data_IF_993321439458
#
_entry.id   IF_993321439458
#
_cell.length_a   1.000
_cell.length_b   1.000
_cell.length_c   1.000
_cell.angle_alpha   90.00
_cell.angle_beta   90.00
_cell.angle_gamma   90.00
#
_symmetry.space_group_name_H-M   'P 1'
#
loop_
_entity.id
_entity.type
_entity.pdbx_description
1 polymer ?
#
# COMPACT_ATOMS: atom_id res chain seq x y z
N UNK A 1 -33.09 -32.40 -14.12
CA UNK A 1 -32.53 -30.91 -14.47
C UNK A 1 -31.73 -30.05 -14.09
N UNK A 2 -33.13 -29.32 -12.88
CA UNK A 2 -32.55 -28.27 -12.41
C UNK A 2 -30.88 -28.65 -11.06
N UNK A 3 -30.97 -29.24 -10.34
CA UNK A 3 -29.97 -29.60 -10.13
C UNK A 3 -28.33 -29.64 -10.65
N UNK A 4 -28.22 -30.04 -11.43
CA UNK A 4 -27.25 -29.73 -12.56
C UNK A 4 -26.78 -28.28 -12.85
N UNK A 5 -27.71 -27.47 -13.22
CA UNK A 5 -27.53 -25.92 -13.30
C UNK A 5 -27.14 -25.25 -11.99
N UNK A 6 -27.87 -25.67 -10.69
CA UNK A 6 -27.18 -25.34 -9.77
C UNK A 6 -25.84 -25.42 -9.03
N UNK A 7 -25.54 -26.61 -9.21
CA UNK A 7 -24.42 -27.23 -9.35
C UNK A 7 -23.26 -26.62 -10.17
N UNK A 8 -23.11 -26.01 -11.32
CA UNK A 8 -22.88 -25.37 -12.74
C UNK A 8 -22.47 -23.69 -12.08
N UNK A 9 -23.68 -22.92 -11.63
CA UNK A 9 -23.12 -21.49 -11.28
C UNK A 9 -22.18 -21.39 -9.64
N UNK A 10 -22.47 -22.25 -8.95
CA UNK A 10 -21.97 -22.41 -7.57
C UNK A 10 -20.05 -22.20 -8.12
N UNK A 11 -20.19 -23.52 -8.87
CA UNK A 11 -18.50 -23.09 -9.74
C UNK A 11 -17.85 -22.55 -10.70
N UNK A 12 -18.61 -21.14 -11.19
CA UNK A 12 -18.77 -20.23 -12.15
C UNK A 12 -18.83 -19.45 -10.84
N UNK A 13 -19.21 -19.13 -9.31
CA UNK A 13 -19.15 -18.22 -8.53
C UNK A 13 -17.67 -18.08 -7.77
N UNK A 14 -17.39 -19.46 -7.64
CA UNK A 14 -16.23 -20.08 -6.75
C UNK A 14 -15.19 -19.57 -7.86
N UNK A 15 -14.86 -19.56 -9.10
CA UNK A 15 -14.07 -19.54 -10.28
C UNK A 15 -13.68 -17.90 -10.01
N UNK A 16 -14.78 -16.80 -10.13
CA UNK A 16 -15.03 -15.57 -10.14
C UNK A 16 -14.30 -15.13 -8.89
N UNK A 17 -14.31 -15.71 -7.87
CA UNK A 17 -14.31 -15.05 -6.71
C UNK A 17 -12.84 -15.48 -6.66
N UNK A 18 -12.11 -16.68 -6.50
CA UNK A 18 -10.93 -16.70 -6.57
C UNK A 18 -9.77 -16.06 -7.65
N UNK A 19 -10.43 -15.61 -8.68
CA UNK A 19 -9.88 -14.53 -9.82
C UNK A 19 -9.97 -13.35 -8.93
N UNK A 20 -10.84 -13.00 -8.39
CA UNK A 20 -10.98 -11.76 -8.06
C UNK A 20 -9.61 -11.40 -6.40
N UNK A 21 -9.82 -12.84 -5.82
CA UNK A 21 -8.46 -12.74 -4.77
C UNK A 21 -7.09 -12.35 -4.96
N UNK A 22 -7.16 -13.08 -6.74
CA UNK A 22 -5.79 -13.18 -7.53
C UNK A 22 -5.53 -11.74 -7.52
N UNK A 23 -6.45 -11.30 -7.65
CA UNK A 23 -5.72 -9.65 -8.24
C UNK A 23 -5.72 -8.75 -7.09
N UNK A 24 -6.22 -8.96 -6.04
CA UNK A 24 -5.54 -7.93 -4.73
C UNK A 24 -3.88 -7.94 -4.74
N UNK A 25 -3.44 -6.77 -4.83
CA UNK A 25 -2.44 -6.22 -4.81
C UNK A 25 -1.77 -6.32 -3.70
N UNK A 26 -1.46 -7.59 -2.95
CA UNK A 26 -0.60 -7.52 -1.49
C UNK A 26 0.62 -7.32 -1.53
N UNK A 27 1.13 -5.60 -1.08
CA UNK A 27 2.23 -5.24 -1.21
C UNK A 27 2.44 -4.86 0.06
N UNK A 28 3.85 -5.63 1.02
CA UNK A 28 3.86 -5.36 2.09
C UNK A 28 4.73 -4.01 2.53
N UNK A 29 4.90 -3.62 3.32
CA UNK A 29 5.37 -2.19 4.25
C UNK A 29 6.87 -2.14 3.65
N UNK A 30 7.67 -3.35 3.75
CA UNK A 30 8.98 -2.99 2.38
C UNK A 30 8.80 -2.75 1.31
N UNK A 31 7.61 -3.61 0.64
CA UNK A 31 7.83 -3.45 -1.14
C UNK A 31 7.84 -2.18 -1.41
N UNK A 32 6.71 -1.29 -0.27
CA UNK A 32 6.52 -0.53 -0.32
C UNK A 32 7.33 0.87 -0.14
N UNK A 33 8.40 0.78 0.67
CA UNK A 33 8.62 1.67 0.56
C UNK A 33 10.53 1.55 -0.49
N UNK A 34 10.49 0.32 -1.19
CA UNK A 34 11.09 0.23 -1.93
C UNK A 34 10.95 0.61 -3.35
N UNK A 35 9.38 0.81 -3.63
CA UNK A 35 8.95 0.96 -5.08
C UNK A 35 8.92 2.64 -4.53
N UNK A 36 8.82 3.18 -3.44
CA UNK A 36 8.47 4.71 -2.95
C UNK A 36 10.48 5.21 -3.41
N UNK A 37 11.15 4.49 -3.19
CA UNK A 37 12.62 4.89 -3.26
C UNK A 37 12.96 5.01 -4.79
N UNK A 38 12.26 4.03 -5.88
CA UNK A 38 12.97 4.46 -6.82
C UNK A 38 11.97 4.97 -8.25
N UNK A 39 10.43 5.32 -6.97
CA UNK A 39 9.38 5.90 -7.86
C UNK A 39 9.74 7.34 -9.27
N UNK A 40 10.91 7.82 -8.56
CA UNK A 40 11.53 8.67 -9.22
C UNK A 40 12.61 9.14 -9.91
N UNK A 41 13.58 8.16 -9.38
CA UNK A 41 14.87 7.89 -9.74
C UNK A 41 15.22 6.61 -9.44
N UNK A 42 15.90 6.08 -10.95
CA UNK A 42 16.37 4.63 -10.80
C UNK A 42 18.17 4.49 -9.72
N UNK A 43 17.53 3.60 -9.12
CA UNK A 43 18.72 3.13 -7.43
C UNK A 43 19.18 1.89 -8.18
N UNK A 44 20.44 1.55 -7.11
CA UNK A 44 21.16 0.07 -7.15
C UNK A 44 20.37 -0.28 -5.72
N UNK A 45 20.53 -1.59 -5.49
CA UNK A 45 20.06 -2.20 -4.12
C UNK A 45 20.47 -1.92 -3.21
N UNK A 46 22.52 -1.71 -3.25
CA UNK A 46 23.23 -0.72 -2.12
C UNK A 46 22.26 0.58 -1.76
N UNK A 47 21.68 1.50 -2.66
CA UNK A 47 21.25 2.55 -2.49
C UNK A 47 20.45 2.81 -1.82
N UNK A 48 19.31 1.88 -2.57
CA UNK A 48 17.93 1.47 -1.55
C UNK A 48 17.70 0.84 -0.54
N UNK A 49 18.86 0.27 0.46
CA UNK A 49 19.21 -0.42 0.95
C UNK A 49 19.20 0.40 2.62
N UNK A 50 20.27 1.21 1.80
CA UNK A 50 21.14 2.88 2.71
C UNK A 50 20.20 3.60 3.23
N UNK A 51 18.53 3.93 1.82
CA UNK A 51 18.09 4.60 2.22
C UNK A 51 16.78 4.10 3.09
N UNK A 52 16.55 2.97 3.31
CA UNK A 52 15.20 1.97 4.04
C UNK A 52 16.09 1.98 5.34
N UNK A 53 17.35 1.75 5.30
CA UNK A 53 17.89 0.87 6.77
C UNK A 53 18.02 -0.23 6.90
N UNK A 54 17.96 -0.91 5.80
CA UNK A 54 17.89 -2.69 5.22
C UNK A 54 19.36 -3.07 4.73
N UNK A 55 19.57 -3.86 5.41
CA UNK A 55 21.36 -4.66 4.44
C UNK A 55 20.36 -5.18 3.07
N UNK A 56 22.00 -5.29 2.39
CA UNK A 56 21.52 -5.52 0.85
C UNK A 56 20.68 -7.36 0.85
N UNK A 57 21.29 -8.26 1.64
CA UNK A 57 20.87 -9.07 1.89
C UNK A 57 19.91 -9.51 1.92
N UNK A 58 19.02 -8.56 2.70
CA UNK A 58 17.23 -8.40 2.98
C UNK A 58 17.05 -7.61 1.80
N UNK A 59 17.22 -6.62 1.16
CA UNK A 59 16.74 -5.95 -0.07
C UNK A 59 16.54 -6.49 -1.07
N UNK A 60 17.48 -7.46 -1.76
CA UNK A 60 17.51 -8.13 -3.12
C UNK A 60 16.61 -9.18 -3.13
N UNK A 61 16.27 -10.38 -2.32
CA UNK A 61 15.54 -11.34 -2.15
C UNK A 61 14.08 -9.98 -2.53
N UNK A 62 13.78 -9.41 -1.43
CA UNK A 62 12.61 -8.32 -2.18
C UNK A 62 12.90 -7.53 -3.41
N UNK A 63 13.51 -7.07 -3.81
CA UNK A 63 13.53 -6.98 -5.47
C UNK A 63 13.22 -7.65 -6.01
N UNK A 64 13.97 -8.83 -6.05
CA UNK A 64 13.43 -9.97 -6.68
C UNK A 64 12.22 -10.08 -6.92
N UNK A 65 11.66 -10.72 -5.70
CA UNK A 65 9.72 -11.02 -5.57
C UNK A 65 9.23 -9.70 -6.71
N UNK A 66 9.79 -8.21 -6.32
CA UNK A 66 9.02 -7.53 -7.03
C UNK A 66 9.25 -7.65 -8.04
N UNK A 67 10.28 -7.96 -9.34
CA UNK A 67 10.60 -8.39 -10.31
C UNK A 67 9.85 -9.00 -11.00
N UNK A 68 9.79 -10.30 -10.07
CA UNK A 68 8.86 -11.84 -10.17
C UNK A 68 6.90 -10.78 -10.66
N UNK A 69 6.68 -10.53 -9.24
CA UNK A 69 5.52 -9.52 -9.50
C UNK A 69 5.41 -8.47 -10.91
N UNK A 70 6.39 -8.06 -11.68
CA UNK A 70 6.32 -7.47 -13.16
C UNK A 70 6.20 -5.46 -12.35
N UNK A 71 7.01 -5.52 -10.94
CA UNK A 71 6.77 -4.09 -10.55
C UNK A 71 7.62 -3.13 -10.29
N UNK A 72 9.16 -3.88 -10.68
CA UNK A 72 10.42 -3.91 -11.34
C UNK A 72 11.18 -3.70 -11.99
N UNK A 73 12.17 -3.41 -12.89
CA UNK A 73 12.77 -3.80 -14.00
C UNK A 73 14.53 -3.52 -13.35
N UNK A 74 15.52 -4.11 -13.83
CA UNK A 74 16.32 -3.90 -13.65
C UNK A 74 17.25 -3.48 -15.17
N UNK A 75 17.49 -2.65 -15.12
CA UNK A 75 18.67 -1.82 -16.37
C UNK A 75 20.06 -1.52 -16.09
N UNK A 76 21.23 -2.47 -17.14
CA UNK A 76 22.55 -2.66 -16.81
C UNK A 76 22.77 -0.57 -17.59
N UNK A 77 23.71 0.09 -16.74
CA UNK A 77 24.39 1.13 -17.46
C UNK A 77 25.72 0.80 -16.81
N UNK A 78 26.64 1.26 -18.27
CA UNK A 78 27.80 1.40 -18.23
C UNK A 78 28.53 2.67 -17.30
N UNK A 79 29.63 2.82 -16.96
CA UNK A 79 29.91 4.01 -16.24
C UNK A 79 31.52 4.00 -16.64
N UNK A 80 32.21 4.02 -17.18
CA UNK A 80 33.36 4.03 -17.97
C UNK A 80 33.85 2.77 -18.48
N UNK A 81 34.53 2.57 -18.98
CA UNK A 81 34.80 1.49 -20.08
C UNK A 81 34.66 -0.26 -19.39
N UNK A 82 34.89 -0.23 -18.01
CA UNK A 82 35.20 -1.81 -17.60
C UNK A 82 34.23 -1.60 -16.27
N UNK A 83 33.14 -1.15 -16.32
CA UNK A 83 32.65 -0.82 -14.62
C UNK A 83 31.05 -0.69 -15.18
N UNK A 84 30.20 -2.31 -15.09
CA UNK A 84 28.39 -1.86 -15.31
C UNK A 84 28.00 -1.88 -14.18
N UNK A 85 26.94 -1.19 -13.74
CA UNK A 85 26.30 -1.09 -12.71
C UNK A 85 24.40 -1.57 -13.18
N UNK A 86 24.15 -2.00 -12.84
CA UNK A 86 22.53 -2.49 -12.30
C UNK A 86 21.85 -1.86 -11.17
N UNK A 87 20.90 -0.97 -11.91
CA UNK A 87 20.16 -0.04 -11.21
C UNK A 87 18.69 -0.66 -11.71
N UNK A 88 17.74 -0.23 -10.21
CA UNK A 88 15.96 -1.23 -10.10
C UNK A 88 15.24 0.54 -10.82
N UNK A 89 14.12 -0.27 -12.02
CA UNK A 89 13.61 0.99 -11.78
C UNK A 89 12.07 0.62 -11.86
N UNK A 90 11.19 1.25 -11.52
CA UNK A 90 9.61 0.96 -11.42
C UNK A 90 8.73 0.70 -12.69
N UNK A 91 8.45 -0.37 -12.75
CA UNK A 91 7.48 -0.51 -14.17
C UNK A 91 6.50 0.32 -13.99
N UNK A 92 5.11 0.44 -14.65
CA UNK A 92 3.69 1.11 -14.58
C UNK A 92 3.32 0.38 -13.65
N UNK A 93 3.40 -0.79 -14.02
CA UNK A 93 2.82 -1.91 -13.14
C UNK A 93 2.84 -1.83 -11.63
N UNK A 94 4.35 -0.93 -11.38
CA UNK A 94 4.45 -0.95 -9.92
C UNK A 94 4.33 0.14 -9.84
N UNK A 95 4.09 1.41 -10.32
CA UNK A 95 3.71 2.37 -10.12
C UNK A 95 1.98 2.75 -9.65
N UNK A 96 0.77 1.76 -10.54
CA UNK A 96 -0.02 1.68 -10.62
C UNK A 96 -0.34 0.58 -9.05
N UNK A 97 0.39 -0.11 -8.95
CA UNK A 97 0.32 -1.25 -7.33
C UNK A 97 0.82 -0.32 -6.33
N UNK A 98 1.46 0.62 -6.02
CA UNK A 98 2.07 1.40 -5.33
C UNK A 98 0.74 2.66 -5.18
N UNK A 99 0.48 3.11 -5.86
CA UNK A 99 -0.95 4.37 -5.91
C UNK A 99 -2.22 3.13 -5.11
N UNK A 100 -2.60 2.44 -5.41
CA UNK A 100 -3.70 1.31 -5.67
C UNK A 100 -3.16 1.01 -3.61
N UNK A 101 -2.45 0.49 -3.28
CA UNK A 101 -1.65 0.38 -2.06
C UNK A 101 -1.53 1.80 -0.97
N UNK A 102 -1.89 2.93 -1.58
CA UNK A 102 -1.57 4.45 -0.61
C UNK A 102 -3.13 4.45 -1.26
N UNK A 103 -4.08 4.21 -1.79
CA UNK A 103 -5.58 4.53 -1.82
C UNK A 103 -6.19 3.78 -0.72
N UNK A 104 -5.72 2.21 -0.17
CA UNK A 104 -6.06 1.39 0.80
C UNK A 104 -5.97 1.70 1.80
N UNK A 105 -4.50 2.18 2.38
CA UNK A 105 -4.22 2.88 3.11
C UNK A 105 -4.94 4.47 3.69
N UNK A 106 -4.95 5.30 2.89
CA UNK A 106 -6.09 6.25 2.98
C UNK A 106 -7.58 6.32 3.53
N UNK A 107 -8.52 5.12 2.63
CA UNK A 107 -9.58 4.65 2.60
C UNK A 107 -9.53 3.67 4.42
N UNK A 108 -8.29 3.06 4.71
CA UNK A 108 -8.39 2.42 6.10
C UNK A 108 -8.30 3.33 7.34
N UNK A 109 -7.46 4.23 7.45
CA UNK A 109 -7.46 5.27 7.58
C UNK A 109 -8.42 6.44 8.24
N UNK A 110 -9.43 6.86 7.18
CA UNK A 110 -10.81 7.28 7.00
C UNK A 110 -11.63 6.28 7.69
N UNK A 111 -11.91 5.32 7.90
CA UNK A 111 -12.68 4.27 7.90
C UNK A 111 -12.55 3.98 9.87
N UNK A 112 -11.31 3.55 10.41
CA UNK A 112 -10.75 4.01 11.52
C UNK A 112 -11.20 5.28 12.16
N UNK A 113 -10.94 6.50 11.46
CA UNK A 113 -11.12 8.20 12.16
C UNK A 113 -12.83 8.41 12.62
N UNK A 114 -13.74 7.40 11.57
CA UNK A 114 -14.94 7.43 11.33
C UNK A 114 -15.95 6.33 12.88
N UNK A 115 -15.12 5.36 13.20
CA UNK A 115 -15.07 4.73 13.80
C UNK A 115 -14.64 5.11 15.28
N UNK A 116 -14.05 6.00 15.43
CA UNK A 116 -13.19 6.65 16.65
C UNK A 116 -14.00 7.74 17.13
N UNK A 117 -14.51 8.50 16.42
CA UNK A 117 -15.95 9.83 16.28
C UNK A 117 -16.96 9.18 16.89
N UNK A 118 -17.22 8.00 15.98
CA UNK A 118 -18.75 7.55 16.82
C UNK A 118 -18.38 7.14 18.09
N UNK A 119 -17.10 6.29 18.72
CA UNK A 119 -17.26 5.42 19.95
C UNK A 119 -16.98 6.74 20.44
N UNK A 120 -16.43 7.78 20.34
CA UNK A 120 -15.88 9.15 21.50
C UNK A 120 -17.29 10.24 21.50
N UNK A 121 -18.68 9.91 20.11
CA UNK A 121 -19.82 10.44 20.13
C UNK A 121 -20.62 9.33 21.37
N UNK A 122 -20.70 8.07 21.46
CA UNK A 122 -21.44 6.98 22.34
C UNK A 122 -21.03 7.75 23.78
N UNK A 123 -19.42 7.43 23.90
CA UNK A 123 -19.66 7.92 25.21
C UNK A 123 -19.27 8.98 25.98
N UNK A 124 -19.63 9.91 24.98
CA UNK A 124 -19.66 11.41 24.99
C UNK A 124 -21.42 11.49 25.89
N UNK A 125 -22.37 10.71 25.24
CA UNK A 125 -24.18 10.43 25.35
C UNK A 125 -24.41 10.71 26.62
N UNK A 126 -23.52 9.93 27.56
CA UNK A 126 -23.60 9.58 29.10
C UNK A 126 -23.51 10.76 30.05
N UNK A 127 -22.20 11.61 29.89
CA UNK A 127 -21.52 12.67 30.64
C UNK A 127 -21.63 13.91 29.67
N UNK A 128 -22.08 15.01 30.72
CA UNK A 128 -22.50 16.41 30.01
C UNK A 128 -21.18 16.93 29.60
N UNK A 129 -19.99 16.32 30.88
CA UNK A 129 -18.63 17.13 30.73
C UNK A 129 -17.96 16.61 29.25
N UNK A 130 -17.62 15.35 29.33
CA UNK A 130 -17.31 14.81 28.04
C UNK A 130 -17.96 15.45 26.87
N UNK A 131 -18.97 15.51 26.79
CA UNK A 131 -19.29 16.15 25.58
C UNK A 131 -19.34 17.57 25.48
N UNK A 132 -19.24 18.25 26.58
CA UNK A 132 -18.46 19.90 26.00
C UNK A 132 -16.55 19.51 25.47
N UNK A 133 -15.78 18.66 26.24
CA UNK A 133 -14.62 18.39 26.02
C UNK A 133 -14.79 17.69 24.02
N UNK A 134 -15.20 16.74 23.83
CA UNK A 134 -15.33 16.56 22.41
C UNK A 134 -16.01 17.55 21.54
N UNK A 135 -17.10 18.31 21.89
CA UNK A 135 -16.95 19.92 21.30
C UNK A 135 -15.78 21.02 20.94
N UNK A 136 -15.46 20.48 21.81
CA UNK A 136 -13.62 21.45 21.59
C UNK A 136 -12.39 21.19 21.50
N UNK A 137 -12.68 19.27 21.41
CA UNK A 137 -11.71 18.91 20.06
C UNK A 137 -11.84 18.86 18.81
N UNK A 138 -13.10 18.64 18.58
CA UNK A 138 -13.68 18.71 16.82
C UNK A 138 -13.40 19.94 16.64
N UNK A 139 -13.72 21.48 17.33
CA UNK A 139 -13.60 22.37 16.69
C UNK A 139 -12.14 22.73 16.27
N UNK A 140 -11.33 22.46 17.38
CA UNK A 140 -9.78 22.53 17.53
C UNK A 140 -9.42 21.78 15.81
N UNK A 141 -9.87 20.85 16.19
CA UNK A 141 -9.10 20.01 14.75
C UNK A 141 -9.50 20.48 13.37
N UNK A 142 -10.83 20.77 13.47
CA UNK A 142 -10.98 21.68 11.69
C UNK A 142 -10.54 22.73 11.73
N UNK A 143 -9.77 23.44 12.53
CA UNK A 143 -9.32 24.86 12.55
C UNK A 143 -7.71 24.66 12.07
N UNK A 144 -7.36 23.00 12.30
CA UNK A 144 -5.85 22.98 11.81
C UNK A 144 -6.01 21.84 10.24
N UNK A 145 -7.57 22.01 10.15
CA UNK A 145 -7.36 21.27 8.49
C UNK A 145 -7.23 22.62 7.72
N UNK A 146 -8.08 23.38 8.09
CA UNK A 146 -7.87 25.20 7.23
C UNK A 146 -6.84 25.21 6.63
N UNK A 147 -5.84 25.40 7.73
CA UNK A 147 -4.17 26.02 8.09
C UNK A 147 -3.60 25.01 7.33
N UNK A 148 -3.31 23.90 6.77
CA UNK A 148 -3.16 22.90 5.58
C UNK A 148 -3.33 22.80 4.69
#
# INVERSE_FOLDING_TARGET
>A
MLKQKEKKNQYQEQEEQQQHDKDRIELSKREIQILNCIKGKSRTEKQIGRMIGLDTLIVSPLITELMLKGYVETIRRRRLFFFSREYCIITIAGLDALEQARNLFENIVELIRERAVETIDNIAADSPLLKLAVISAKAAYKTVKVLV
#
